data_IF_025118110756
#
_entry.id   IF_025118110756
#
_cell.length_a   1.000
_cell.length_b   1.000
_cell.length_c   1.000
_cell.angle_alpha   90.00
_cell.angle_beta   90.00
_cell.angle_gamma   90.00
#
_symmetry.space_group_name_H-M   'P 1'
#
loop_
_entity.id
_entity.type
_entity.pdbx_description
1 polymer ?
#
# COMPACT_ATOMS: atom_id res chain seq x y z
N UNK A 1 -9.57 -7.18 9.89
CA UNK A 1 -9.89 -8.42 10.09
C UNK A 1 -11.55 -8.39 9.47
N UNK A 2 -11.91 -9.45 9.68
CA UNK A 2 -13.21 -9.51 9.35
C UNK A 2 -13.98 -8.84 9.85
N UNK A 3 -14.22 -8.95 11.30
CA UNK A 3 -14.59 -7.61 12.02
C UNK A 3 -14.33 -6.42 12.35
N UNK A 4 -13.34 -5.93 10.75
CA UNK A 4 -13.13 -4.38 10.94
C UNK A 4 -14.25 -3.46 10.38
N UNK A 5 -14.44 -2.32 10.84
CA UNK A 5 -15.31 -1.41 10.78
C UNK A 5 -14.89 -0.82 9.45
N UNK A 6 -15.38 -0.98 8.19
CA UNK A 6 -15.51 -0.25 6.52
C UNK A 6 -15.27 0.81 6.42
N UNK A 7 -16.02 1.26 6.82
CA UNK A 7 -16.82 3.26 7.50
C UNK A 7 -15.58 3.69 7.63
N UNK A 8 -14.37 3.34 8.98
CA UNK A 8 -13.40 3.99 9.07
C UNK A 8 -12.15 3.55 8.17
N UNK A 9 -12.29 2.04 8.68
CA UNK A 9 -10.75 1.77 7.33
C UNK A 9 -10.72 1.91 6.35
N UNK A 10 -12.26 1.95 5.09
CA UNK A 10 -11.87 2.13 3.78
C UNK A 10 -11.21 3.55 3.94
N UNK A 11 -11.57 4.91 4.27
CA UNK A 11 -11.44 6.15 4.23
C UNK A 11 -9.62 6.46 4.40
N UNK A 12 -9.59 5.68 5.83
CA UNK A 12 -8.21 5.73 6.33
C UNK A 12 -6.94 5.26 5.44
N UNK A 13 -7.38 3.86 4.46
CA UNK A 13 -6.62 3.25 3.54
C UNK A 13 -6.39 4.03 2.53
N UNK A 14 -7.72 4.81 2.04
CA UNK A 14 -7.64 5.24 0.89
C UNK A 14 -6.57 6.55 0.80
N UNK A 15 -6.96 7.75 2.43
CA UNK A 15 -5.89 8.70 1.81
C UNK A 15 -4.90 8.20 2.80
N UNK A 16 -4.47 7.00 3.42
CA UNK A 16 -2.79 6.74 3.71
C UNK A 16 -2.42 6.33 2.82
N UNK A 17 -3.19 5.42 1.03
CA UNK A 17 -2.29 5.32 0.06
C UNK A 17 -1.77 6.38 -0.66
N UNK A 18 -3.42 7.43 -1.13
CA UNK A 18 -3.01 8.37 -1.93
C UNK A 18 -2.43 9.85 -1.52
N UNK A 19 -2.39 9.83 -0.15
CA UNK A 19 -2.33 11.29 0.58
C UNK A 19 -0.72 11.24 0.08
N UNK A 20 -0.70 12.62 -0.47
CA UNK A 20 0.50 13.45 -0.88
C UNK A 20 1.54 12.33 -1.96
N UNK A 21 0.87 11.50 -2.95
CA UNK A 21 0.79 10.83 -3.76
C UNK A 21 1.93 9.51 -3.49
N UNK A 22 1.37 9.33 -2.24
CA UNK A 22 2.47 8.17 -1.78
C UNK A 22 3.59 8.47 -1.26
N UNK A 23 4.21 9.80 -0.95
CA UNK A 23 5.08 10.36 -0.84
C UNK A 23 5.58 10.62 0.80
N UNK A 24 5.44 9.51 1.68
CA UNK A 24 5.57 9.73 2.81
C UNK A 24 5.83 8.73 3.26
N UNK A 25 6.53 8.22 4.30
CA UNK A 25 7.69 7.31 4.98
C UNK A 25 6.46 6.80 5.53
N UNK A 26 5.05 6.98 5.85
CA UNK A 26 3.89 5.69 6.53
C UNK A 26 3.08 5.91 5.35
N UNK A 27 3.53 6.43 4.37
CA UNK A 27 2.26 6.09 3.01
C UNK A 27 1.75 3.85 3.22
N UNK A 28 0.47 4.21 3.24
CA UNK A 28 0.27 2.57 2.84
C UNK A 28 0.11 2.00 2.08
N UNK A 29 1.79 1.04 1.39
CA UNK A 29 2.22 0.51 0.51
C UNK A 29 1.69 -1.03 0.06
N UNK A 30 1.15 -1.90 1.33
CA UNK A 30 1.02 -2.84 1.20
C UNK A 30 -0.81 -2.89 2.29
N UNK A 31 -1.36 -3.86 1.78
CA UNK A 31 -2.31 -3.81 2.39
C UNK A 31 -3.37 -5.23 2.67
N UNK A 32 -3.08 -5.51 3.59
CA UNK A 32 -3.37 -7.06 4.15
C UNK A 32 -4.75 -7.44 4.38
N UNK A 33 -5.65 -8.37 3.46
CA UNK A 33 -7.32 -8.10 3.49
C UNK A 33 -7.69 -9.29 4.10
N UNK A 34 -8.47 -9.99 5.17
CA UNK A 34 -9.17 -10.91 5.14
C UNK A 34 -9.90 -11.45 3.89
N UNK A 35 -10.11 -12.65 3.85
CA UNK A 35 -10.41 -13.46 2.40
C UNK A 35 -11.82 -12.46 2.51
N UNK A 36 -12.64 -12.67 3.60
CA UNK A 36 -14.23 -12.55 4.09
C UNK A 36 -14.49 -11.16 3.98
N UNK A 37 -14.03 -10.13 3.93
CA UNK A 37 -14.16 -9.21 3.31
C UNK A 37 -13.09 -8.15 2.73
N UNK A 38 -12.29 -8.86 2.11
CA UNK A 38 -11.55 -8.49 0.56
C UNK A 38 -12.53 -7.66 -0.70
N UNK A 39 -13.59 -8.43 -0.84
CA UNK A 39 -14.55 -8.40 -2.16
C UNK A 39 -15.05 -7.05 -1.95
N UNK A 40 -15.61 -6.44 -0.67
CA UNK A 40 -16.64 -5.98 -0.12
C UNK A 40 -15.34 -4.36 -0.21
N UNK A 41 -14.12 -4.70 0.78
CA UNK A 41 -13.87 -3.46 0.84
C UNK A 41 -12.85 -3.17 -0.20
N UNK A 42 -12.30 -3.84 -1.24
CA UNK A 42 -11.66 -3.33 -2.51
C UNK A 42 -12.81 -2.98 -3.54
N UNK A 43 -14.32 -3.06 -3.44
CA UNK A 43 -15.40 -2.16 -3.81
C UNK A 43 -15.25 -0.82 -3.60
N UNK A 44 -15.44 -0.35 -1.82
CA UNK A 44 -15.35 0.29 -1.75
C UNK A 44 -14.06 1.21 -2.18
N UNK A 45 -13.12 0.84 -1.80
CA UNK A 45 -11.91 1.40 -1.84
C UNK A 45 -12.16 1.87 -3.45
N UNK A 46 -11.79 0.86 -4.18
CA UNK A 46 -12.26 1.57 -5.43
C UNK A 46 -12.77 2.37 -6.40
N UNK A 47 -14.35 2.41 -5.27
CA UNK A 47 -15.19 3.83 -5.92
C UNK A 47 -14.36 5.31 -5.34
N UNK A 48 -13.80 5.39 -4.14
CA UNK A 48 -12.78 6.62 -3.41
C UNK A 48 -12.01 6.89 -4.20
N UNK A 49 -11.14 5.99 -5.11
CA UNK A 49 -10.58 6.46 -6.28
C UNK A 49 -11.19 6.19 -7.62
N UNK A 50 -12.11 6.15 -7.82
CA UNK A 50 -12.58 6.41 -9.16
C UNK A 50 -13.42 7.94 -9.23
N UNK A 51 -13.35 8.50 -7.54
CA UNK A 51 -13.49 9.77 -6.88
C UNK A 51 -13.64 11.01 -8.30
N UNK A 52 -14.00 12.39 -8.78
CA UNK A 52 -13.72 13.09 -9.27
C UNK A 52 -12.48 13.79 -8.67
N UNK A 53 -12.68 13.53 -6.80
CA UNK A 53 -12.02 14.67 -6.28
C UNK A 53 -10.47 13.88 -6.13
N UNK A 54 -10.38 12.83 -7.16
CA UNK A 54 -8.69 12.52 -7.48
C UNK A 54 -8.23 12.91 -8.21
N UNK A 55 -8.89 13.33 -8.89
CA UNK A 55 -8.09 14.18 -10.52
C UNK A 55 -6.84 14.76 -9.91
N UNK A 56 -5.56 14.47 -10.24
CA UNK A 56 -4.68 15.21 -10.80
C UNK A 56 -4.52 16.80 -10.67
N UNK A 57 -4.32 17.95 -9.83
CA UNK A 57 -4.27 19.31 -10.03
C UNK A 57 -3.16 20.02 -9.21
N UNK A 58 -3.52 21.32 -9.47
CA UNK A 58 -2.38 22.03 -9.22
C UNK A 58 -1.99 21.81 -7.74
N UNK A 59 -1.07 21.57 -6.69
CA UNK A 59 -0.33 21.42 -5.84
C UNK A 59 -0.99 23.27 -4.22
N UNK A 60 -0.85 24.09 -5.39
CA UNK A 60 -1.62 25.26 -4.57
C UNK A 60 -2.83 25.73 -4.52
N UNK A 61 -3.88 24.75 -5.06
CA UNK A 61 -5.08 24.73 -5.34
C UNK A 61 -5.70 23.86 -3.89
N UNK A 62 -6.14 24.91 -2.87
CA UNK A 62 -6.82 23.61 -1.66
C UNK A 62 -7.40 22.78 -1.66
N UNK A 63 -8.16 22.92 -3.35
CA UNK A 63 -9.01 21.77 -3.53
C UNK A 63 -8.75 20.63 -4.24
N UNK A 64 -7.15 20.14 -4.62
CA UNK A 64 -6.58 19.27 -5.00
C UNK A 64 -5.76 18.23 -4.11
N UNK A 65 -6.90 17.05 -4.22
CA UNK A 65 -6.34 16.05 -2.93
C UNK A 65 -4.57 15.57 -3.80
N UNK A 66 -4.87 15.39 -4.61
CA UNK A 66 -3.72 14.55 -5.40
C UNK A 66 -2.89 15.53 -6.11
N UNK A 67 -1.59 15.82 -5.81
CA UNK A 67 -0.35 16.49 -6.42
C UNK A 67 0.39 15.48 -7.63
N UNK A 68 1.48 16.49 -8.34
CA UNK A 68 2.64 15.59 -8.89
C UNK A 68 3.54 14.81 -7.52
N UNK A 69 4.06 13.92 -8.48
CA UNK A 69 5.49 13.18 -7.79
C UNK A 69 6.69 14.58 -7.85
N UNK A 70 7.94 14.15 -6.94
CA UNK A 70 8.66 15.38 -6.79
C UNK A 70 9.50 15.41 -8.05
N UNK A 71 9.73 14.31 -9.15
CA UNK A 71 10.74 14.52 -9.73
C UNK A 71 10.49 13.27 -10.78
N UNK A 72 11.46 13.96 -12.17
CA UNK A 72 10.79 12.63 -13.11
C UNK A 72 11.37 11.51 -12.76
N UNK A 73 12.53 11.20 -12.21
CA UNK A 73 13.13 9.99 -11.30
C UNK A 73 11.75 9.20 -10.68
N UNK A 74 10.88 10.01 -9.99
CA UNK A 74 9.67 9.11 -9.04
C UNK A 74 8.87 8.61 -10.52
N UNK A 75 8.88 9.20 -11.58
CA UNK A 75 7.66 8.83 -12.21
C UNK A 75 8.76 7.12 -12.95
N UNK A 76 10.10 7.30 -13.19
CA UNK A 76 10.69 6.21 -13.62
C UNK A 76 10.76 5.12 -12.56
N UNK A 77 10.35 5.23 -11.34
CA UNK A 77 10.09 4.51 -10.38
C UNK A 77 8.61 4.07 -10.86
N UNK A 78 7.61 4.89 -10.50
CA UNK A 78 6.33 4.76 -10.71
C UNK A 78 6.08 3.30 -12.35
N UNK A 79 6.30 3.72 -12.94
CA UNK A 79 6.51 2.67 -14.19
C UNK A 79 7.18 1.44 -14.23
N UNK A 80 8.17 1.42 -13.45
CA UNK A 80 8.78 0.23 -13.01
C UNK A 80 8.25 -0.55 -11.63
N UNK A 81 7.34 0.31 -11.00
CA UNK A 81 6.75 -0.53 -10.44
C UNK A 81 5.75 -1.44 -10.90
N UNK A 82 4.68 -0.61 -11.76
CA UNK A 82 3.88 -1.31 -12.37
C UNK A 82 3.68 -2.48 -13.51
N UNK A 83 5.12 -2.15 -14.10
CA UNK A 83 5.66 -2.97 -15.21
C UNK A 83 5.82 -4.40 -14.48
N UNK A 84 6.46 -4.01 -12.91
CA UNK A 84 7.14 -5.20 -12.13
C UNK A 84 5.63 -6.24 -11.72
N UNK A 85 4.73 -5.62 -10.95
CA UNK A 85 3.65 -5.63 -10.88
C UNK A 85 2.94 -6.91 -11.59
N UNK A 86 2.23 -6.66 -13.22
CA UNK A 86 2.37 -6.79 -14.23
C UNK A 86 2.88 -7.89 -14.94
N UNK A 87 3.94 -7.67 -14.70
CA UNK A 87 5.17 -9.01 -15.00
C UNK A 87 5.01 -10.24 -13.76
N UNK A 88 4.55 -9.89 -12.15
CA UNK A 88 4.71 -10.36 -11.51
C UNK A 88 2.76 -11.37 -11.59
N UNK A 89 2.23 -11.10 -12.09
CA UNK A 89 0.85 -11.73 -12.81
C UNK A 89 -0.26 -10.88 -11.39
N UNK A 90 -0.02 -9.62 -10.79
CA UNK A 90 -0.58 -8.90 -10.46
C UNK A 90 -1.91 -8.76 -10.86
N UNK A 91 -3.34 -9.35 -10.50
CA UNK A 91 -4.23 -7.93 -10.99
C UNK A 91 -4.60 -6.64 -10.58
N UNK A 92 -4.56 -5.84 -11.77
CA UNK A 92 -4.82 -4.34 -11.39
C UNK A 92 -6.28 -3.86 -11.57
N UNK A 93 -6.72 -3.65 -9.86
CA UNK A 93 -7.89 -3.42 -9.31
C UNK A 93 -8.32 -1.60 -10.23
N UNK A 94 -7.46 -1.07 -10.06
CA UNK A 94 -7.76 -0.05 -10.36
C UNK A 94 -6.18 1.07 -10.89
N UNK A 95 -6.30 1.58 -11.58
CA UNK A 95 -5.45 2.02 -12.12
C UNK A 95 -5.58 3.36 -13.10
N UNK A 96 -6.67 4.16 -12.40
CA UNK A 96 -7.46 5.74 -13.08
C UNK A 96 -7.98 5.55 -14.76
N UNK A 97 -8.71 4.71 -14.24
CA UNK A 97 -9.82 4.27 -15.69
C UNK A 97 -9.61 3.54 -16.90
N UNK A 98 -10.16 2.72 -17.63
CA UNK A 98 -10.49 2.08 -18.71
C UNK A 98 -9.14 2.46 -19.96
N UNK A 99 -8.38 1.46 -20.07
CA UNK A 99 -7.69 1.87 -21.30
C UNK A 99 -6.37 2.64 -21.20
N UNK A 100 -5.73 3.09 -20.28
CA UNK A 100 -4.54 3.67 -19.90
C UNK A 100 -2.99 3.53 -20.07
N UNK A 101 -2.29 2.82 -20.75
CA UNK A 101 -0.76 2.40 -20.73
C UNK A 101 -0.25 3.42 -20.02
N UNK A 102 -0.11 2.65 -18.98
CA UNK A 102 1.01 3.18 -18.10
C UNK A 102 0.60 3.92 -16.75
N UNK A 103 -0.45 4.19 -16.72
CA UNK A 103 -0.36 5.50 -15.22
C UNK A 103 -0.49 6.66 -15.29
N UNK A 104 -0.22 7.13 -16.54
CA UNK A 104 0.40 8.55 -16.22
C UNK A 104 -1.08 8.96 -17.17
N UNK A 105 -0.72 10.51 -16.56
CA UNK A 105 -1.55 11.24 -17.00
C UNK A 105 -1.17 12.14 -18.56
N UNK A 106 -1.90 11.55 -19.08
CA UNK A 106 -1.57 12.11 -20.41
C UNK A 106 -1.69 13.70 -21.72
N UNK A 107 -3.05 13.99 -20.70
CA UNK A 107 -3.89 14.96 -20.75
C UNK A 107 -4.32 16.03 -20.05
N UNK A 108 -3.36 16.37 -19.35
CA UNK A 108 -4.28 17.36 -18.52
C UNK A 108 -4.07 18.73 -19.37
N UNK A 109 -4.94 19.15 -18.68
CA UNK A 109 -4.67 20.72 -18.88
C UNK A 109 -3.96 21.49 -18.63
N UNK A 110 -3.40 22.35 -19.70
CA UNK A 110 -1.91 23.54 -19.24
C UNK A 110 -3.02 24.38 -17.98
N UNK A 111 -1.84 24.76 -16.86
CA UNK A 111 -0.11 24.51 -16.92
C UNK A 111 0.36 23.23 -16.69
N UNK A 112 -0.19 22.00 -16.25
CA UNK A 112 -0.17 20.99 -15.84
C UNK A 112 0.42 20.15 -16.72
N UNK A 113 0.43 20.11 -18.23
CA UNK A 113 0.47 19.33 -19.51
C UNK A 113 2.12 18.84 -19.10
N UNK A 114 2.65 18.27 -19.04
CA UNK A 114 4.53 17.46 -18.91
C UNK A 114 4.56 17.55 -17.20
N UNK A 115 3.83 17.62 -16.33
CA UNK A 115 4.14 17.31 -14.93
C UNK A 115 3.95 16.42 -14.77
N UNK A 116 4.69 15.59 -13.58
CA UNK A 116 5.22 14.41 -12.81
C UNK A 116 4.02 13.87 -12.35
N UNK A 117 2.65 13.62 -12.76
CA UNK A 117 1.41 13.38 -12.55
C UNK A 117 1.46 11.69 -13.44
N UNK A 118 0.72 10.92 -11.91
CA UNK A 118 0.75 10.10 -11.84
C UNK A 118 -0.65 9.29 -11.07
N UNK A 119 -1.23 8.43 -12.11
CA UNK A 119 -2.81 7.39 -11.61
C UNK A 119 -2.50 6.68 -10.55
N UNK A 120 -3.24 6.58 -9.12
CA UNK A 120 -3.00 5.78 -7.80
C UNK A 120 -3.47 4.46 -8.20
N UNK A 121 -2.37 3.50 -7.85
CA UNK A 121 -2.70 1.95 -8.51
C UNK A 121 -2.92 1.31 -6.98
N UNK A 122 -4.20 0.49 -7.49
CA UNK A 122 -4.57 -0.80 -6.71
C UNK A 122 -3.92 -1.93 -7.01
N UNK A 123 -3.01 -3.02 -6.74
CA UNK A 123 -2.34 -3.79 -7.31
C UNK A 123 -3.00 -5.27 -6.37
N UNK A 124 -3.84 -5.86 -6.70
CA UNK A 124 -4.13 -7.41 -6.09
C UNK A 124 -3.27 -8.21 -6.32
N UNK A 125 -2.52 -8.86 -5.25
CA UNK A 125 -1.03 -9.79 -5.78
C UNK A 125 -1.53 -11.12 -6.23
N UNK A 126 -1.02 -12.04 -6.84
CA UNK A 126 -1.49 -13.67 -7.02
C UNK A 126 -1.53 -14.19 -5.05
N UNK A 127 -1.89 -15.23 -5.60
CA UNK A 127 -2.14 -16.02 -3.80
C UNK A 127 -0.68 -16.25 -3.20
N UNK A 128 -0.77 -16.01 -1.90
CA UNK A 128 0.45 -16.29 -1.83
C UNK A 128 0.39 -17.55 -1.21
N UNK A 129 1.71 -18.61 -1.25
CA UNK A 129 1.67 -19.28 -0.69
C UNK A 129 1.70 -19.41 1.03
N UNK A 130 0.67 -20.86 1.17
CA UNK A 130 0.29 -20.51 2.73
C UNK A 130 1.29 -21.00 3.33
N UNK A 131 1.47 -20.53 4.44
CA UNK A 131 2.48 -20.88 5.84
C UNK A 131 2.71 -22.53 6.01
N UNK A 132 2.17 -22.86 5.86
CA UNK A 132 2.31 -24.47 5.79
C UNK A 132 3.63 -24.94 4.85
N UNK A 133 4.35 -24.18 3.79
CA UNK A 133 5.18 -24.64 2.97
C UNK A 133 6.58 -24.03 4.12
N UNK A 134 7.04 -24.89 5.36
CA UNK A 134 8.12 -24.87 5.43
C UNK A 134 9.08 -23.21 5.16
N UNK A 135 8.31 -22.38 5.77
CA UNK A 135 9.29 -21.14 5.94
C UNK A 135 10.42 -21.18 7.26
N UNK A 136 11.26 -22.25 6.99
CA UNK A 136 12.01 -21.69 7.70
C UNK A 136 12.64 -20.81 8.05
N UNK A 137 12.62 -19.92 8.65
CA UNK A 137 13.09 -18.33 8.88
C UNK A 137 14.27 -18.83 9.39
N UNK A 138 15.60 -18.70 8.19
CA UNK A 138 17.14 -18.74 8.52
C UNK A 138 17.08 -16.96 8.34
N UNK A 139 17.05 -16.62 9.48
CA UNK A 139 17.77 -15.45 9.82
C UNK A 139 19.28 -15.68 10.17
N UNK A 140 19.70 -15.88 8.79
CA UNK A 140 21.42 -15.47 8.82
C UNK A 140 21.03 -13.76 8.80
N UNK A 141 22.25 -12.90 8.97
CA UNK A 141 22.14 -11.54 8.66
C UNK A 141 22.71 -12.29 7.41
N UNK A 142 22.59 -11.37 6.17
CA UNK A 142 23.15 -11.56 4.91
C UNK A 142 24.26 -10.41 4.51
N UNK A 143 25.43 -11.00 4.92
CA UNK A 143 26.53 -9.95 4.57
C UNK A 143 26.49 -9.27 3.51
N UNK A 144 27.23 -7.93 3.39
CA UNK A 144 26.68 -6.88 2.65
C UNK A 144 27.58 -7.15 1.29
N UNK A 145 28.33 -8.27 1.18
CA UNK A 145 28.87 -8.81 -0.02
C UNK A 145 27.91 -9.42 -1.16
N UNK A 146 27.21 -9.94 -0.53
CA UNK A 146 26.37 -10.72 -1.38
C UNK A 146 25.03 -9.75 -2.18
N UNK A 147 24.74 -8.44 -2.01
CA UNK A 147 23.50 -7.59 -2.15
C UNK A 147 23.86 -7.20 -3.69
N UNK A 148 25.82 -7.09 -4.02
CA UNK A 148 25.80 -6.49 -5.31
C UNK A 148 25.83 -7.76 -6.88
N UNK A 149 25.69 -9.58 -6.28
CA UNK A 149 25.55 -9.99 -6.56
C UNK A 149 24.09 -10.60 -7.72
N UNK A 150 23.51 -10.21 -6.63
CA UNK A 150 21.93 -10.96 -7.07
C UNK A 150 20.90 -9.33 -7.62
N UNK A 151 20.93 -9.25 -8.79
CA UNK A 151 20.40 -8.71 -9.80
C UNK A 151 19.30 -7.96 -9.03
N UNK A 152 18.85 -6.59 -8.81
CA UNK A 152 17.91 -5.90 -8.26
C UNK A 152 16.32 -6.60 -8.37
N UNK A 153 15.90 -7.37 -7.50
CA UNK A 153 14.76 -8.29 -7.81
C UNK A 153 14.40 -9.64 -6.76
N UNK A 154 15.63 -10.03 -6.07
CA UNK A 154 15.14 -11.03 -5.10
C UNK A 154 14.55 -11.48 -3.87
N UNK A 155 13.35 -10.03 -3.86
CA UNK A 155 12.54 -10.14 -2.14
C UNK A 155 10.95 -10.08 -3.15
N UNK A 156 10.39 -10.41 -2.33
CA UNK A 156 8.75 -10.23 -2.65
C UNK A 156 8.91 -8.41 -3.14
N UNK A 157 7.88 -8.38 -4.36
CA UNK A 157 7.54 -7.30 -4.94
C UNK A 157 7.05 -6.20 -4.22
N UNK A 158 6.02 -6.68 -2.79
CA UNK A 158 5.72 -5.45 -1.81
C UNK A 158 7.19 -4.89 -0.59
N UNK A 159 8.44 -6.04 -1.27
CA UNK A 159 9.41 -5.62 -0.41
C UNK A 159 10.05 -4.38 -0.48
N UNK A 160 10.11 -4.05 -1.68
CA UNK A 160 10.51 -2.32 -1.64
C UNK A 160 9.59 -1.23 -1.41
N UNK A 161 10.87 -0.34 -0.60
CA UNK A 161 9.56 0.79 -0.67
C UNK A 161 9.56 2.02 -2.03
N UNK A 162 8.91 1.93 -2.28
CA UNK A 162 8.75 2.99 -3.36
C UNK A 162 7.81 4.16 -3.15
N UNK A 163 8.46 5.53 -3.34
CA UNK A 163 7.43 6.77 -3.30
C UNK A 163 6.82 7.07 -4.09
N UNK A 164 5.51 6.16 -4.52
CA UNK A 164 4.69 6.55 -5.52
C UNK A 164 3.46 5.89 -4.81
N UNK A 165 2.00 6.34 -5.44
CA UNK A 165 0.81 6.00 -5.31
C UNK A 165 0.32 4.61 -5.32
N UNK A 166 1.04 3.50 -5.55
CA UNK A 166 0.63 2.24 -5.47
C UNK A 166 0.55 1.34 -4.10
N UNK A 167 -0.63 0.67 -4.15
CA UNK A 167 -1.11 -0.07 -3.15
C UNK A 167 -0.96 -1.68 -3.01
N UNK A 168 -0.10 -2.50 -2.96
CA UNK A 168 0.07 -3.56 -2.80
C UNK A 168 -0.93 -4.38 -2.10
N UNK A 169 -2.33 -5.10 -2.47
CA UNK A 169 -3.35 -5.82 -1.59
C UNK A 169 -3.06 -7.24 -1.88
N UNK A 170 -2.94 -8.11 -0.79
CA UNK A 170 -2.86 -9.59 -0.52
C UNK A 170 -3.70 -9.87 0.46
N UNK A 171 -4.74 -11.34 -0.02
CA UNK A 171 -5.64 -11.66 1.01
C UNK A 171 -5.46 -12.72 1.90
N UNK A 172 -5.71 -12.74 3.23
CA UNK A 172 -5.35 -14.05 3.94
C UNK A 172 -6.25 -14.23 4.55
N UNK A 173 -5.97 -15.90 5.43
CA UNK A 173 -7.49 -16.65 6.38
C UNK A 173 -6.99 -16.26 7.80
N UNK A 174 -5.69 -16.84 8.12
CA UNK A 174 -5.13 -16.47 9.38
C UNK A 174 -4.83 -15.29 10.07
N UNK A 175 -4.91 -14.52 10.94
CA UNK A 175 -4.13 -13.16 11.35
C UNK A 175 -2.23 -13.52 11.39
N UNK A 176 -2.08 -15.25 11.70
CA UNK A 176 -0.31 -15.30 11.66
C UNK A 176 0.10 -15.30 9.95
N UNK A 177 -0.63 -15.94 9.16
CA UNK A 177 0.46 -14.87 7.77
C UNK A 177 0.34 -13.77 7.98
N UNK A 178 -0.84 -12.99 8.21
CA UNK A 178 -0.65 -11.16 8.22
C UNK A 178 0.46 -10.62 8.49
N UNK A 179 1.01 -11.03 9.73
CA UNK A 179 1.86 -10.93 11.04
C UNK A 179 3.21 -11.30 9.95
N UNK A 180 3.59 -12.46 9.70
CA UNK A 180 4.37 -13.49 8.81
C UNK A 180 5.25 -12.24 7.48
N UNK A 181 4.01 -11.91 6.86
CA UNK A 181 3.92 -10.76 5.38
C UNK A 181 4.37 -9.61 6.14
N UNK A 182 4.01 -9.19 7.23
CA UNK A 182 4.85 -7.55 7.58
C UNK A 182 5.38 -7.49 7.90
N UNK A 183 6.29 -9.15 8.48
CA UNK A 183 7.65 -8.52 9.34
C UNK A 183 8.43 -9.49 8.57
N UNK A 184 8.12 -9.53 7.04
CA UNK A 184 9.37 -9.95 6.08
C UNK A 184 9.82 -9.26 5.34
N UNK A 185 9.72 -7.86 5.57
CA UNK A 185 10.48 -6.84 4.81
C UNK A 185 11.53 -6.10 5.88
N UNK A 186 12.80 -5.37 5.28
CA UNK A 186 13.20 -4.69 6.00
C UNK A 186 12.96 -3.57 6.60
N UNK A 187 11.99 -2.78 6.03
CA UNK A 187 10.75 -1.64 6.92
C UNK A 187 10.38 -2.00 7.75
N UNK A 188 10.30 -0.90 9.12
CA UNK A 188 9.80 -1.40 10.38
C UNK A 188 9.01 0.08 11.08
N UNK A 189 8.27 0.66 10.19
CA UNK A 189 8.36 2.26 10.32
C UNK A 189 6.82 2.00 11.16
N UNK A 190 5.55 2.51 10.25
CA UNK A 190 4.52 1.81 10.91
C UNK A 190 3.51 1.07 10.55
N UNK A 191 2.93 0.27 10.98
CA UNK A 191 1.47 -0.67 11.09
C UNK A 191 0.26 -0.44 11.65
N UNK A 192 -0.47 -1.02 11.14
CA UNK A 192 -1.92 -0.63 11.53
C UNK A 192 -2.92 -1.91 11.23
N UNK A 193 -3.61 -2.79 12.71
CA UNK A 193 -4.43 -3.92 12.49
C UNK A 193 -5.95 -2.84 12.85
N UNK A 194 -7.15 -3.59 11.89
CA UNK A 194 -8.81 -3.11 12.16
C UNK A 194 -9.05 -4.28 12.59
N UNK A 195 -9.89 -4.01 13.59
CA UNK A 195 -10.19 -5.55 14.03
C UNK A 195 -11.17 -4.58 15.59
N UNK A 196 -12.35 -5.37 15.93
CA UNK A 196 -12.81 -5.36 17.32
C UNK A 196 -12.52 -6.29 18.14
N UNK A 197 -11.84 -6.83 17.80
CA UNK A 197 -11.57 -8.51 19.01
C UNK A 197 -10.23 -7.86 19.58
N UNK A 198 -10.36 -8.03 21.07
CA UNK A 198 -9.18 -7.98 21.55
C UNK A 198 -8.23 -8.92 21.75
N UNK A 199 -8.29 -9.97 21.04
CA UNK A 199 -7.80 -11.24 21.15
C UNK A 199 -6.60 -10.97 19.84
N UNK A 200 -7.06 -10.42 18.95
CA UNK A 200 -6.43 -9.95 17.45
C UNK A 200 -5.56 -8.73 18.21
N UNK A 201 -6.02 -7.81 18.78
CA UNK A 201 -5.40 -6.76 19.51
C UNK A 201 -3.88 -6.97 20.03
N UNK A 202 -4.28 -8.25 21.17
CA UNK A 202 -3.25 -8.40 21.81
C UNK A 202 -2.09 -9.39 21.07
N UNK A 203 -2.59 -10.60 19.88
CA UNK A 203 -1.46 -10.68 19.11
C UNK A 203 -0.90 -9.87 17.81
N UNK A 204 -1.29 -8.69 18.04
CA UNK A 204 -0.92 -7.73 16.80
C UNK A 204 0.08 -6.80 17.56
N UNK A 205 0.36 -6.36 18.73
CA UNK A 205 0.93 -5.60 19.63
C UNK A 205 1.64 -6.86 20.56
N UNK A 206 1.50 -7.94 20.65
CA UNK A 206 2.87 -8.54 21.56
C UNK A 206 3.80 -9.59 20.75
N UNK A 207 4.76 -10.01 21.24
CA UNK A 207 5.96 -10.10 21.33
C UNK A 207 5.66 -10.47 19.96
N UNK A 208 5.29 -11.16 19.26
CA UNK A 208 5.15 -12.32 18.28
C UNK A 208 4.50 -11.47 17.12
N UNK A 209 3.84 -10.30 17.71
CA UNK A 209 3.12 -9.50 16.65
C UNK A 209 3.84 -8.86 15.60
N UNK A 210 3.61 -7.24 15.19
CA UNK A 210 4.04 -6.11 13.96
C UNK A 210 5.42 -5.79 14.72
N UNK A 211 6.56 -6.34 14.42
CA UNK A 211 7.76 -5.53 14.33
C UNK A 211 7.86 -4.36 13.98
N UNK A 212 6.84 -3.50 13.56
CA UNK A 212 6.75 -2.03 13.57
C UNK A 212 7.22 -1.30 14.79
N UNK A 213 7.61 0.71 14.38
CA UNK A 213 8.25 0.79 15.64
C UNK A 213 6.80 2.12 16.21
N UNK A 214 6.23 1.65 14.76
CA UNK A 214 4.35 2.89 15.40
C UNK A 214 3.23 1.39 14.81
N UNK A 215 2.88 0.72 15.86
CA UNK A 215 1.63 0.34 16.07
C UNK A 215 0.48 0.87 16.25
N UNK A 216 -0.28 0.98 15.13
CA UNK A 216 -2.11 1.41 15.11
C UNK A 216 -3.40 0.04 15.45
N UNK A 217 -3.99 0.68 16.11
CA UNK A 217 -5.01 -0.30 16.46
C UNK A 217 -6.31 0.63 15.75
N UNK A 218 -7.14 0.00 15.19
CA UNK A 218 -8.62 0.77 14.70
C UNK A 218 -9.23 1.45 16.39
N UNK A 219 -9.03 0.71 16.91
CA UNK A 219 -9.99 1.46 18.27
C UNK A 219 -9.22 3.02 18.73
N UNK A 220 -8.19 3.33 18.14
CA UNK A 220 -7.52 4.48 18.68
C UNK A 220 -7.45 5.49 17.66
N UNK A 221 -8.18 6.02 16.16
CA UNK A 221 -8.20 6.75 15.29
C UNK A 221 -9.17 8.03 15.80
N UNK A 222 -10.13 7.95 16.33
CA UNK A 222 -10.63 9.41 16.99
C UNK A 222 -9.93 10.18 17.48
N UNK A 223 -8.73 10.27 17.68
CA UNK A 223 -7.57 10.96 18.85
C UNK A 223 -6.93 11.65 17.27
N UNK A 224 -6.44 11.36 16.57
CA UNK A 224 -5.75 11.74 15.51
C UNK A 224 -5.97 12.66 13.84
N UNK A 225 -7.53 12.49 13.91
CA UNK A 225 -8.20 13.26 12.78
C UNK A 225 -8.67 15.07 13.32
N UNK A 226 -8.45 15.29 15.21
CA UNK A 226 -8.72 16.15 15.56
C UNK A 226 -7.53 17.12 15.35
N UNK A 227 -6.14 16.54 15.16
CA UNK A 227 -5.57 17.10 15.03
C UNK A 227 -4.59 17.79 13.22
N UNK A 228 -5.43 17.92 11.81
CA UNK A 228 -5.23 18.15 11.26
C UNK A 228 -6.14 19.44 10.36
N UNK A 229 -7.25 19.83 11.47
CA UNK A 229 -7.86 20.77 10.58
C UNK A 229 -7.42 22.45 11.09
#
# INVERSE_FOLDING_TARGET
MPDADLSLAVPAVFFGSVGTAGQRCTSTRRLYLHRAIAPEFLARLRTLYASPALQPGDPLDARTLLGPLHSRAALNIFDDAVAELNAAGAQIIFSGGDGVSNGRYADLASPLDGGNFVRPTIALMPKQPTSNSKFKSKSKAVSESESDAMGAGAGPLWARERFVPVVCVAEFEELEEAIAWNNAVPQGLSSSLWTRDVRHVGKWIGPAGSDAGIVNVSFLLYFLFDYFY
#
